data_IF_103823295658
#
_entry.id   IF_103823295658
#
_cell.length_a   1.000
_cell.length_b   1.000
_cell.length_c   1.000
_cell.angle_alpha   90.00
_cell.angle_beta   90.00
_cell.angle_gamma   90.00
#
_symmetry.space_group_name_H-M   'P 1'
#
loop_
_entity.id
_entity.type
_entity.pdbx_description
1 polymer ?
#
# COMPACT_ATOMS: atom_id res chain seq x y z
N UNK A 1 0.26 -15.49 -5.14
CA UNK A 1 -0.83 -16.73 -5.58
C UNK A 1 -1.43 -17.48 -4.64
N UNK A 2 -0.07 -17.96 -3.48
CA UNK A 2 -1.11 -18.50 -2.32
C UNK A 2 -2.20 -18.27 -1.44
N UNK A 3 -1.87 -17.57 -1.12
CA UNK A 3 -3.32 -16.48 -0.40
C UNK A 3 -4.89 -16.41 -1.70
N UNK A 4 -4.45 -16.30 -2.58
CA UNK A 4 -5.68 -16.10 -3.69
C UNK A 4 -6.02 -17.46 -3.61
N UNK A 5 -5.24 -18.69 -4.11
CA UNK A 5 -5.74 -19.85 -4.11
C UNK A 5 -6.30 -20.39 -2.32
N UNK A 6 -5.73 -19.70 -1.12
CA UNK A 6 -6.21 -20.24 0.04
C UNK A 6 -8.02 -19.66 -0.27
N UNK A 7 -7.95 -17.82 -0.47
CA UNK A 7 -9.25 -17.84 -0.15
C UNK A 7 -10.13 -18.13 -1.03
N UNK A 8 -10.03 -18.73 -2.58
CA UNK A 8 -11.02 -19.61 -3.62
C UNK A 8 -10.86 -21.16 -2.60
N UNK A 9 -10.33 -21.25 -2.18
CA UNK A 9 -10.38 -23.23 -1.49
C UNK A 9 -11.54 -22.75 -0.18
N UNK A 10 -11.15 -21.49 0.43
CA UNK A 10 -12.13 -21.02 1.25
C UNK A 10 -13.62 -20.89 1.63
N UNK A 11 -13.45 -19.97 0.55
CA UNK A 11 -14.82 -19.78 -0.41
C UNK A 11 -15.27 -21.09 -0.78
N UNK A 12 -14.68 -21.78 -1.43
CA UNK A 12 -15.81 -23.42 -1.82
C UNK A 12 -15.94 -23.64 -1.05
N UNK A 13 -15.06 -24.23 -0.24
CA UNK A 13 -16.28 -24.77 1.40
C UNK A 13 -17.49 -23.95 2.64
N UNK A 14 -17.62 -22.66 1.91
CA UNK A 14 -18.93 -22.36 2.95
C UNK A 14 -18.09 -21.63 4.08
N UNK A 15 -17.12 -21.67 4.38
CA UNK A 15 -16.41 -21.36 5.63
C UNK A 15 -16.50 -19.80 6.26
N UNK A 16 -17.41 -19.86 7.40
CA UNK A 16 -17.58 -18.06 7.78
C UNK A 16 -16.52 -17.95 9.12
N UNK A 17 -16.13 -17.16 9.09
CA UNK A 17 -14.73 -16.85 10.16
C UNK A 17 -15.80 -15.93 10.76
N UNK A 18 -15.84 -15.98 12.53
CA UNK A 18 -16.17 -15.72 13.59
C UNK A 18 -15.51 -14.32 13.83
N UNK A 19 -16.32 -13.39 14.34
CA UNK A 19 -16.39 -12.10 14.26
C UNK A 19 -14.52 -11.74 15.35
N UNK A 20 -14.50 -12.58 16.58
CA UNK A 20 -13.51 -12.76 17.27
C UNK A 20 -12.45 -13.35 17.15
N UNK A 21 -12.38 -14.59 15.56
CA UNK A 21 -11.37 -15.34 15.56
C UNK A 21 -10.63 -14.18 14.53
N UNK A 22 -11.65 -13.14 13.71
CA UNK A 22 -10.95 -12.26 12.92
C UNK A 22 -9.97 -11.33 13.68
N UNK A 23 -10.85 -10.73 14.75
CA UNK A 23 -10.22 -9.76 15.53
C UNK A 23 -8.56 -9.75 16.34
N UNK A 24 -8.81 -11.25 16.83
CA UNK A 24 -7.41 -11.87 17.47
C UNK A 24 -6.39 -11.97 16.51
N UNK A 25 -6.87 -12.49 15.06
CA UNK A 25 -5.95 -12.74 14.19
C UNK A 25 -5.58 -11.46 13.22
N UNK A 26 -6.52 -10.50 13.20
CA UNK A 26 -6.19 -9.18 12.71
C UNK A 26 -5.00 -8.30 13.79
N UNK A 27 -5.25 -8.78 15.25
CA UNK A 27 -4.06 -7.96 15.90
C UNK A 27 -3.31 -8.48 15.96
N UNK A 28 -2.96 -10.10 15.61
CA UNK A 28 -1.82 -11.05 15.59
C UNK A 28 -0.73 -10.48 14.48
N UNK A 29 -1.79 -10.40 12.72
CA UNK A 29 -0.82 -10.01 11.85
C UNK A 29 -0.45 -8.74 11.92
N UNK A 30 -1.26 -7.89 12.76
CA UNK A 30 -1.12 -6.03 12.97
C UNK A 30 0.93 -5.96 13.47
N UNK A 31 0.59 -6.91 14.46
CA UNK A 31 1.59 -6.84 15.43
C UNK A 31 3.02 -7.01 15.03
N UNK A 32 2.67 -8.28 14.11
CA UNK A 32 3.69 -9.46 13.29
C UNK A 32 4.25 -7.85 11.88
N UNK A 33 3.17 -7.52 11.36
CA UNK A 33 3.58 -5.96 10.40
C UNK A 33 4.37 -5.34 11.15
N UNK A 34 3.99 -4.80 12.46
CA UNK A 34 4.72 -3.50 12.62
C UNK A 34 6.16 -4.31 13.23
N UNK A 35 6.20 -5.22 13.73
CA UNK A 35 7.64 -5.64 14.15
C UNK A 35 8.32 -6.02 13.08
N UNK A 36 7.94 -6.08 12.40
CA UNK A 36 8.80 -6.39 10.39
C UNK A 36 9.36 -5.00 10.37
N UNK A 37 8.15 -3.82 10.19
CA UNK A 37 8.87 -2.33 9.98
C UNK A 37 9.77 -1.95 11.21
N UNK A 38 9.60 -2.15 12.06
CA UNK A 38 10.57 -1.58 12.86
C UNK A 38 11.92 -2.28 13.65
N UNK A 39 11.72 -3.65 13.02
CA UNK A 39 12.93 -4.40 13.14
C UNK A 39 14.24 -4.18 12.40
N UNK A 40 13.92 -3.30 11.10
CA UNK A 40 15.10 -2.77 10.40
C UNK A 40 15.81 -1.52 11.46
N UNK A 41 15.23 -1.02 12.06
CA UNK A 41 16.35 0.46 12.95
C UNK A 41 17.27 -0.84 13.99
N UNK A 42 17.62 -1.74 14.03
CA UNK A 42 18.40 -2.49 15.09
C UNK A 42 19.68 -2.24 14.57
N UNK A 43 19.36 -2.03 12.67
CA UNK A 43 20.46 -2.53 12.09
C UNK A 43 21.00 -0.80 11.81
N UNK A 44 20.43 0.28 12.21
CA UNK A 44 21.18 1.83 11.95
C UNK A 44 21.44 1.77 13.46
N UNK A 45 21.57 1.26 14.52
CA UNK A 45 22.47 1.99 15.57
C UNK A 45 23.86 1.94 15.50
N UNK A 46 24.53 3.18 16.34
CA UNK A 46 25.68 3.73 15.65
C UNK A 46 26.45 2.59 16.87
N UNK A 47 27.64 1.45 16.57
CA UNK A 47 28.70 1.43 17.29
C UNK A 47 28.41 -0.63 17.51
N UNK A 48 27.31 -0.89 16.83
CA UNK A 48 26.71 -2.77 17.13
C UNK A 48 27.99 -3.11 15.92
N UNK A 49 27.86 -4.07 15.99
CA UNK A 49 29.37 -5.25 15.48
C UNK A 49 28.43 -5.54 14.38
N UNK A 50 28.77 -5.62 12.57
CA UNK A 50 28.25 -6.23 12.03
C UNK A 50 28.13 -7.53 11.45
N UNK A 51 26.67 -8.04 12.18
CA UNK A 51 26.17 -10.13 12.08
C UNK A 51 26.03 -10.34 10.59
N UNK A 52 27.11 -10.35 9.82
CA UNK A 52 26.20 -11.11 8.25
C UNK A 52 25.27 -11.50 8.15
N UNK A 53 25.09 -13.22 8.74
CA UNK A 53 24.25 -13.61 9.30
C UNK A 53 22.74 -13.04 9.79
N UNK A 54 22.61 -12.17 10.64
CA UNK A 54 21.44 -11.83 11.32
C UNK A 54 20.93 -10.90 10.17
N UNK A 55 21.92 -9.80 9.23
CA UNK A 55 21.48 -9.25 8.12
C UNK A 55 20.66 -9.91 7.04
N UNK A 56 21.55 -11.18 6.66
CA UNK A 56 20.92 -12.05 5.76
C UNK A 56 19.83 -12.78 6.11
N UNK A 57 19.58 -13.29 7.29
CA UNK A 57 17.94 -14.12 7.41
C UNK A 57 16.84 -12.68 7.92
N UNK A 58 17.38 -11.26 8.47
CA UNK A 58 16.68 -10.16 8.17
C UNK A 58 16.01 -9.73 6.78
N UNK A 59 17.01 -9.29 6.03
CA UNK A 59 16.24 -9.38 5.00
C UNK A 59 15.30 -9.98 3.82
N UNK A 60 14.98 -11.24 3.82
CA UNK A 60 13.91 -11.94 3.48
C UNK A 60 13.06 -12.52 4.05
N UNK A 61 13.04 -12.27 5.73
CA UNK A 61 12.08 -13.10 6.91
C UNK A 61 10.73 -11.52 7.08
N UNK A 62 11.39 -10.16 7.00
CA UNK A 62 10.97 -9.29 6.84
C UNK A 62 9.56 -8.99 6.12
N UNK A 63 10.21 -9.18 4.81
CA UNK A 63 9.62 -8.99 3.30
C UNK A 63 8.47 -10.07 3.67
N UNK A 64 8.52 -11.53 3.71
CA UNK A 64 7.85 -12.63 4.31
C UNK A 64 6.83 -12.16 5.00
N UNK A 65 7.07 -12.19 6.37
CA UNK A 65 6.57 -11.32 7.44
C UNK A 65 5.39 -10.63 6.70
N UNK A 66 5.64 -9.21 6.26
CA UNK A 66 4.55 -8.41 5.75
C UNK A 66 3.72 -8.95 4.51
N UNK A 67 4.52 -9.82 3.63
CA UNK A 67 3.53 -10.22 2.82
C UNK A 67 2.63 -11.17 3.66
N UNK A 68 3.08 -11.75 4.54
CA UNK A 68 2.10 -12.91 4.88
C UNK A 68 0.96 -11.93 5.72
N UNK A 69 1.21 -10.91 6.03
CA UNK A 69 0.31 -10.02 6.82
C UNK A 69 -0.44 -9.44 6.19
N UNK A 70 0.06 -9.05 5.02
CA UNK A 70 -1.19 -8.47 3.58
C UNK A 70 -1.71 -9.33 3.12
N UNK A 71 -1.62 -10.96 3.05
CA UNK A 71 -2.25 -11.97 2.42
C UNK A 71 -3.33 -12.32 3.44
N UNK A 72 -3.07 -12.27 4.96
CA UNK A 72 -4.08 -12.19 5.57
C UNK A 72 -5.57 -11.35 5.58
N UNK A 73 -4.88 -9.76 5.55
CA UNK A 73 -6.15 -8.92 5.12
C UNK A 73 -6.81 -9.38 4.32
N UNK A 74 -6.51 -9.73 3.17
CA UNK A 74 -7.13 -10.17 1.76
C UNK A 74 -8.39 -11.41 2.19
N UNK A 75 -7.87 -12.25 2.63
CA UNK A 75 -8.35 -13.26 2.74
C UNK A 75 -9.42 -13.70 4.00
N UNK A 76 -9.24 -12.78 4.86
CA UNK A 76 -10.23 -11.93 5.90
C UNK A 76 -11.57 -11.20 5.16
N UNK A 77 -10.49 -10.53 4.36
CA UNK A 77 -11.83 -9.21 3.81
C UNK A 77 -12.55 -9.64 2.73
N UNK A 78 -12.56 -11.39 2.02
CA UNK A 78 -12.98 -11.59 1.22
C UNK A 78 -14.47 -12.68 1.69
N UNK A 79 -14.11 -12.78 2.81
CA UNK A 79 -14.55 -14.32 3.68
C UNK A 79 -15.84 -13.72 4.61
N UNK A 80 -15.31 -13.23 5.31
CA UNK A 80 -16.14 -12.70 6.54
C UNK A 80 -16.88 -11.25 6.64
N UNK A 81 -15.93 -10.54 5.69
CA UNK A 81 -16.22 -8.97 6.23
C UNK A 81 -15.28 -8.54 7.41
N UNK A 82 -14.57 -7.15 7.22
CA UNK A 82 -14.01 -6.58 8.44
C UNK A 82 -14.25 -6.13 9.87
N UNK A 83 -16.01 -6.50 10.00
CA UNK A 83 -17.12 -6.12 10.84
C UNK A 83 -16.63 -4.72 11.63
N UNK A 84 -16.24 -4.07 12.15
CA UNK A 84 -15.71 -2.90 12.39
C UNK A 84 -14.66 -2.15 11.54
N UNK A 85 -14.29 -2.58 11.16
CA UNK A 85 -13.65 -1.95 10.22
C UNK A 85 -14.15 -1.58 7.99
N UNK A 86 -15.59 -2.27 8.55
CA UNK A 86 -16.28 -2.35 7.48
C UNK A 86 -16.72 -1.43 7.14
N UNK A 87 -17.31 -0.49 7.48
CA UNK A 87 -17.95 0.95 7.75
C UNK A 87 -16.50 2.10 7.12
N UNK A 88 -15.39 1.80 7.59
CA UNK A 88 -14.04 2.60 7.51
C UNK A 88 -13.81 2.54 5.80
N UNK A 89 -13.62 0.58 5.45
CA UNK A 89 -12.95 0.12 4.19
C UNK A 89 -14.62 0.63 3.20
N UNK A 90 -15.24 0.40 3.86
CA UNK A 90 -16.74 1.07 2.54
C UNK A 90 -17.16 2.37 1.99
N UNK A 91 -16.38 3.53 2.60
CA UNK A 91 -16.29 4.90 2.66
C UNK A 91 -16.12 5.79 1.33
N UNK A 92 -17.12 6.01 0.63
CA UNK A 92 -17.08 6.45 -0.67
C UNK A 92 -15.85 7.67 -1.04
N UNK A 93 -14.78 8.34 0.46
CA UNK A 93 -14.02 8.70 -0.09
C UNK A 93 -12.46 7.51 -0.53
N UNK A 94 -12.49 6.61 -0.09
CA UNK A 94 -11.73 5.30 -0.47
C UNK A 94 -11.46 5.35 -1.52
N UNK A 95 -12.73 5.53 -2.69
CA UNK A 95 -12.37 5.21 -3.80
C UNK A 95 -11.36 6.28 -4.86
N UNK A 96 -11.66 7.55 -4.39
CA UNK A 96 -10.71 8.56 -4.74
C UNK A 96 -9.38 8.69 -4.32
N UNK A 97 -9.33 8.26 -2.90
CA UNK A 97 -8.14 7.93 -1.94
C UNK A 97 -7.25 6.79 -2.96
N UNK A 98 -7.88 6.07 -3.18
CA UNK A 98 -7.12 4.77 -4.03
C UNK A 98 -6.94 4.87 -5.33
N UNK A 99 -7.50 5.96 -6.16
CA UNK A 99 -6.84 6.46 -7.41
C UNK A 99 -5.45 6.83 -7.35
N UNK A 100 -6.13 8.46 -6.17
CA UNK A 100 -4.31 9.07 -5.67
C UNK A 100 -3.45 8.18 -5.36
N UNK A 101 -3.93 7.43 -4.32
CA UNK A 101 -2.28 6.75 -3.56
C UNK A 101 -1.79 5.35 -5.24
N UNK A 102 -2.33 5.18 -6.31
CA UNK A 102 -1.94 5.00 -7.49
C UNK A 102 -0.93 5.76 -8.06
N UNK A 103 -1.21 7.01 -8.25
CA UNK A 103 -0.47 8.22 -8.71
C UNK A 103 0.90 8.47 -8.47
N UNK A 104 0.47 8.12 -6.26
CA UNK A 104 1.66 8.01 -5.64
C UNK A 104 2.82 7.33 -5.90
N UNK A 105 2.18 6.31 -5.79
CA UNK A 105 2.98 4.35 -6.47
C UNK A 105 3.89 4.96 -7.65
N UNK A 106 3.53 5.54 -8.53
CA UNK A 106 4.22 6.12 -9.55
C UNK A 106 5.44 6.95 -9.45
N UNK A 107 4.92 8.07 -8.70
CA UNK A 107 5.47 9.88 -8.27
C UNK A 107 6.47 9.56 -7.38
N UNK A 108 6.88 8.42 -6.18
CA UNK A 108 6.91 8.43 -4.93
C UNK A 108 8.43 7.83 -5.47
N UNK A 109 9.04 6.92 -6.23
CA UNK A 109 9.99 6.53 -6.83
C UNK A 109 11.04 7.04 -7.25
N UNK A 110 10.20 8.29 -8.10
CA UNK A 110 11.06 9.77 -8.45
C UNK A 110 11.74 10.44 -7.93
N UNK A 111 10.16 10.86 -7.01
CA UNK A 111 10.96 11.64 -5.82
C UNK A 111 12.16 11.33 -4.71
N UNK A 112 12.15 10.01 -4.01
CA UNK A 112 13.08 9.28 -3.39
C UNK A 112 13.92 9.24 -4.36
N UNK A 113 14.30 9.27 -5.53
CA UNK A 113 15.69 9.37 -6.40
C UNK A 113 16.21 10.25 -6.57
N UNK A 114 15.36 11.54 -6.57
CA UNK A 114 15.76 12.78 -7.14
C UNK A 114 16.28 13.62 -5.44
N UNK A 115 15.86 12.82 -4.34
CA UNK A 115 16.42 13.61 -2.83
C UNK A 115 17.51 12.69 -3.07
N UNK A 116 17.73 11.17 -3.44
CA UNK A 116 19.16 10.68 -2.87
C UNK A 116 20.28 11.04 -3.91
N UNK A 117 19.90 11.39 -5.19
CA UNK A 117 20.67 11.94 -6.14
C UNK A 117 21.20 13.49 -5.82
N UNK A 118 20.31 14.05 -4.80
CA UNK A 118 21.04 15.52 -4.65
C UNK A 118 21.43 15.55 -2.83
N UNK A 119 22.27 14.38 -2.44
CA UNK A 119 22.38 14.24 -1.27
C UNK A 119 23.99 14.30 -1.68
N UNK A 120 24.57 14.51 -1.12
CA UNK A 120 25.92 14.44 -1.54
C UNK A 120 27.08 14.34 -0.19
N UNK A 121 26.30 14.26 0.81
CA UNK A 121 27.19 14.35 2.43
C UNK A 121 26.38 13.02 3.50
N UNK A 122 26.87 11.94 3.58
CA UNK A 122 26.50 11.56 4.72
C UNK A 122 25.72 12.24 6.20
N UNK A 123 24.32 12.01 6.00
CA UNK A 123 23.53 12.75 7.26
C UNK A 123 23.47 11.65 8.30
N UNK A 124 23.87 12.60 9.66
CA UNK A 124 23.42 12.00 10.72
C UNK A 124 22.28 11.41 10.45
N UNK A 125 21.76 10.32 11.43
CA UNK A 125 19.79 9.72 10.91
C UNK A 125 19.89 9.84 12.60
N UNK A 126 19.11 10.35 13.41
CA UNK A 126 18.26 10.51 14.03
C UNK A 126 16.80 10.71 14.12
N UNK A 127 16.15 10.07 15.41
CA UNK A 127 15.23 9.73 14.93
C UNK A 127 13.60 10.58 14.89
N UNK A 128 14.49 12.15 15.33
CA UNK A 128 12.91 13.66 15.07
C UNK A 128 13.56 13.60 13.26
N UNK A 129 14.87 13.73 12.96
CA UNK A 129 14.89 13.51 11.47
C UNK A 129 14.57 12.63 10.58
N UNK A 130 14.46 11.46 11.08
CA UNK A 130 13.99 10.35 9.82
C UNK A 130 12.57 10.55 9.85
N UNK A 131 11.81 10.61 11.33
CA UNK A 131 10.40 11.50 10.87
C UNK A 131 9.86 12.27 10.18
N UNK A 132 10.64 13.30 10.30
CA UNK A 132 10.90 14.90 9.22
C UNK A 132 10.90 14.28 7.96
N UNK A 133 12.05 13.48 7.58
CA UNK A 133 12.33 13.26 6.42
C UNK A 133 10.70 12.19 5.94
N UNK A 134 10.87 11.18 6.36
CA UNK A 134 9.34 10.94 6.08
C UNK A 134 8.29 11.55 5.78
N UNK A 135 7.69 12.62 6.40
CA UNK A 135 6.62 13.40 6.57
C UNK A 135 6.39 13.81 5.64
N UNK A 136 8.07 14.31 5.26
CA UNK A 136 8.53 15.34 4.02
C UNK A 136 7.69 14.55 2.92
N UNK A 137 8.59 13.33 2.27
CA UNK A 137 8.53 12.68 1.37
C UNK A 137 7.42 12.14 1.14
N UNK A 138 6.14 11.91 2.16
CA UNK A 138 4.98 11.21 2.10
C UNK A 138 4.39 13.09 1.80
N UNK A 139 4.62 13.74 2.05
CA UNK A 139 3.70 15.61 1.52
C UNK A 139 3.90 15.68 -0.09
N UNK A 140 4.92 15.54 -0.27
CA UNK A 140 5.66 15.91 -1.29
C UNK A 140 4.84 14.87 -2.56
N UNK A 141 5.07 13.67 -2.04
CA UNK A 141 4.86 12.46 -3.13
C UNK A 141 3.19 12.87 -3.27
N UNK A 142 2.36 12.62 -2.30
CA UNK A 142 0.77 13.43 -2.49
C UNK A 142 0.46 14.30 -3.56
N UNK A 143 1.49 15.82 -3.17
CA UNK A 143 1.25 16.90 -3.68
C UNK A 143 1.29 16.81 -5.21
N UNK A 144 2.63 16.22 -5.65
CA UNK A 144 2.71 15.85 -7.20
C UNK A 144 1.92 14.74 -7.53
N UNK A 145 1.53 13.85 -6.96
CA UNK A 145 0.10 12.86 -7.16
C UNK A 145 -0.71 13.64 -7.71
N UNK A 146 -0.87 14.73 -6.98
CA UNK A 146 -2.27 15.17 -7.49
C UNK A 146 -2.49 16.33 -8.56
N UNK A 147 -0.70 16.49 -9.00
CA UNK A 147 -0.76 17.44 -10.15
C UNK A 147 -0.98 16.50 -11.28
N UNK A 148 -0.26 15.29 -11.21
CA UNK A 148 -0.16 14.25 -12.40
C UNK A 148 -1.56 13.67 -12.35
N UNK A 149 -2.49 13.68 -11.24
CA UNK A 149 -3.45 12.55 -11.24
C UNK A 149 -4.54 13.54 -11.88
N UNK A 150 -4.38 15.19 -12.06
CA UNK A 150 -5.27 16.15 -12.27
C UNK A 150 -4.96 16.88 -14.13
N UNK A 151 -3.69 16.26 -13.71
CA UNK A 151 -3.34 16.68 -15.40
C UNK A 151 -3.25 15.59 -16.51
N UNK A 152 -2.88 13.98 -15.81
CA UNK A 152 -3.65 12.99 -16.60
C UNK A 152 -4.91 12.58 -16.82
N UNK A 153 -5.26 12.24 -15.73
CA UNK A 153 -6.78 11.47 -15.58
C UNK A 153 -7.49 12.50 -16.27
N UNK A 154 -7.45 13.89 -15.41
CA UNK A 154 -8.65 14.48 -16.57
C UNK A 154 -8.62 14.59 -18.32
N UNK A 155 -7.78 15.00 -18.65
CA UNK A 155 -8.14 14.38 -20.36
C UNK A 155 -8.00 13.28 -20.92
N UNK A 156 -6.84 12.09 -20.14
CA UNK A 156 -7.66 11.07 -20.44
C UNK A 156 -9.02 10.39 -20.12
N UNK A 157 -9.61 10.69 -19.08
CA UNK A 157 -11.24 10.63 -19.45
C UNK A 157 -12.06 10.97 -20.21
N UNK A 158 -11.59 12.18 -20.44
CA UNK A 158 -11.79 12.93 -21.49
C UNK A 158 -11.66 12.45 -23.07
N UNK A 159 -10.58 11.82 -23.44
CA UNK A 159 -10.21 11.32 -24.04
C UNK A 159 -11.21 9.62 -24.09
N UNK A 160 -11.54 9.26 -23.64
CA UNK A 160 -11.78 7.47 -23.41
C UNK A 160 -12.99 7.98 -23.28
N UNK A 161 -13.77 9.03 -23.12
CA UNK A 161 -15.14 9.16 -23.53
C UNK A 161 -15.53 9.57 -24.45
N UNK A 162 -14.45 10.51 -24.94
CA UNK A 162 -15.00 10.63 -26.88
C UNK A 162 -14.68 9.27 -27.93
N UNK A 163 -13.56 8.51 -27.45
CA UNK A 163 -13.15 7.23 -28.15
C UNK A 163 -14.14 6.45 -27.76
N UNK A 164 -14.97 5.93 -26.51
CA UNK A 164 -15.51 4.41 -26.32
C UNK A 164 -17.05 5.20 -26.52
N UNK A 165 -17.75 6.66 -26.69
CA UNK A 165 -18.80 6.68 -27.14
C UNK A 165 -18.90 5.71 -28.06
N UNK A 166 -20.12 5.15 -28.40
CA UNK A 166 -20.59 4.65 -29.70
C UNK A 166 -21.23 5.43 -30.13
N UNK A 167 -21.12 5.66 -31.82
CA UNK A 167 -21.43 6.68 -32.01
C UNK A 167 -23.07 6.20 -32.20
N UNK A 168 -23.97 7.54 -31.45
CA UNK A 168 -25.57 7.13 -31.69
C UNK A 168 -25.84 7.76 -33.41
N UNK A 169 -26.05 6.48 -33.92
CA UNK A 169 -26.63 6.92 -35.13
C UNK A 169 -28.07 7.39 -34.75
N UNK A 170 -28.46 9.23 -34.71
CA UNK A 170 -29.70 9.78 -34.44
C UNK A 170 -30.03 9.24 -35.98
N UNK A 171 -30.41 7.95 -36.57
CA UNK A 171 -31.28 7.84 -37.56
C UNK A 171 -32.94 8.64 -37.02
N UNK A 172 -33.24 9.55 -38.16
CA UNK A 172 -34.38 10.62 -38.44
C UNK A 172 -35.18 10.05 -39.14
N UNK A 173 -35.70 9.51 -38.44
CA UNK A 173 -36.93 8.86 -39.54
C UNK A 173 -38.39 9.65 -39.33
N UNK A 174 -38.77 10.54 -40.41
CA UNK A 174 -39.97 10.81 -40.47
C UNK A 174 -39.89 12.71 -40.80
#
# INVERSE_FOLDING_TARGET
>A
MTAAYLYMRLKSNGYKLTVNKVRSGSAMWAVVALTSMMGAWVFYIPGRPYYPLENALYNPLHRFGWAAAMSWIVVVGGISGFGILEPILSMKCLVPLSRLTYCVFLVHGLVQLYSVAILRTSEYMSFPKLFWMWLGDVTSSFILALLVHLLLEAPVNGLLKLLLQPKHKVFKDK
#
